data_IF_057061261244
#
_entry.id   IF_057061261244
#
_cell.length_a   1.000
_cell.length_b   1.000
_cell.length_c   1.000
_cell.angle_alpha   90.00
_cell.angle_beta   90.00
_cell.angle_gamma   90.00
#
_symmetry.space_group_name_H-M   'P 1'
#
loop_
_entity.id
_entity.type
_entity.pdbx_description
1 polymer ?
#
# COMPACT_ATOMS: atom_id res chain seq x y z
N UNK A 1 0.45 29.94 36.50
CA UNK A 1 -0.85 28.92 37.19
C UNK A 1 -1.68 28.86 35.79
N UNK A 2 -2.06 27.46 35.18
CA UNK A 2 -2.63 27.49 33.93
C UNK A 2 -4.52 27.94 34.94
N UNK A 3 -4.92 28.89 34.12
CA UNK A 3 -5.98 29.02 34.47
C UNK A 3 -7.03 28.89 33.46
N UNK A 4 -6.97 28.71 32.40
CA UNK A 4 -7.78 28.04 31.25
C UNK A 4 -7.17 26.85 30.20
N UNK A 5 -8.32 26.42 29.71
CA UNK A 5 -7.51 25.20 28.98
C UNK A 5 -6.75 25.38 27.61
N UNK A 6 -7.14 26.90 27.21
CA UNK A 6 -6.36 27.43 26.05
C UNK A 6 -4.78 27.40 26.56
N UNK A 7 -4.47 27.87 27.79
CA UNK A 7 -3.14 27.95 28.35
C UNK A 7 -2.14 26.97 28.16
N UNK A 8 -2.97 26.20 27.90
CA UNK A 8 -2.39 24.25 27.98
C UNK A 8 -1.95 23.81 26.69
N UNK A 9 -3.20 24.12 25.39
CA UNK A 9 -3.39 23.83 24.32
C UNK A 9 -1.72 23.48 23.49
N UNK A 10 -0.72 24.28 23.75
CA UNK A 10 0.38 23.96 22.65
C UNK A 10 0.75 23.32 23.48
N UNK A 11 0.94 22.83 24.65
CA UNK A 11 1.34 21.66 25.72
C UNK A 11 1.06 20.70 25.52
N UNK A 12 -0.31 20.47 25.33
CA UNK A 12 -1.67 19.17 24.83
C UNK A 12 -1.39 18.56 23.27
N UNK A 13 -0.68 19.63 22.52
CA UNK A 13 -0.25 19.44 21.00
C UNK A 13 0.76 18.75 20.70
N UNK A 14 1.93 19.26 21.69
CA UNK A 14 2.92 19.08 21.34
C UNK A 14 3.41 17.59 21.92
N UNK A 15 2.15 16.88 22.78
CA UNK A 15 2.21 15.64 23.73
C UNK A 15 1.16 14.62 22.73
N UNK A 16 0.10 15.29 22.15
CA UNK A 16 -0.96 14.78 21.37
C UNK A 16 -0.60 13.20 20.73
N UNK A 17 -1.17 12.61 20.87
CA UNK A 17 -0.97 11.57 19.94
C UNK A 17 -1.84 11.21 18.48
N UNK A 18 -1.95 10.70 17.78
CA UNK A 18 -2.36 11.19 16.60
C UNK A 18 -3.57 10.85 16.50
N UNK A 19 -4.80 10.38 17.39
CA UNK A 19 -6.18 10.64 17.49
C UNK A 19 -6.64 11.83 17.84
N UNK A 20 -5.99 12.52 19.49
CA UNK A 20 -6.19 13.42 20.06
C UNK A 20 -5.65 14.87 18.81
N UNK A 21 -4.37 14.65 17.98
CA UNK A 21 -4.56 15.65 16.85
C UNK A 21 -5.44 15.55 15.89
N UNK A 22 -6.13 14.51 15.59
CA UNK A 22 -7.52 14.67 14.66
C UNK A 22 -8.19 15.30 15.26
N UNK A 23 -9.01 15.03 16.20
CA UNK A 23 -10.00 15.32 17.40
C UNK A 23 -9.86 16.75 17.50
N UNK A 24 -8.74 17.23 17.60
CA UNK A 24 -8.61 18.55 18.08
C UNK A 24 -8.50 19.91 16.96
N UNK A 25 -8.72 19.41 15.70
CA UNK A 25 -8.55 19.80 14.12
C UNK A 25 -7.53 19.90 14.07
N UNK A 26 -6.20 19.29 14.10
CA UNK A 26 -4.89 19.22 14.03
C UNK A 26 -4.87 18.77 12.42
N UNK A 27 -4.35 18.57 11.29
CA UNK A 27 -3.94 17.48 10.18
C UNK A 27 -3.04 16.74 10.59
N UNK A 28 -3.70 15.40 10.59
CA UNK A 28 -3.24 13.78 10.55
C UNK A 28 -3.75 13.28 9.35
N UNK A 29 -2.67 13.05 8.76
CA UNK A 29 -2.59 12.61 6.62
C UNK A 29 -2.74 11.17 6.38
N UNK A 30 -2.55 10.56 8.03
CA UNK A 30 -2.56 8.83 7.75
C UNK A 30 -3.84 8.64 8.81
N UNK A 31 -5.36 7.87 8.05
CA UNK A 31 -6.66 7.95 8.40
C UNK A 31 -5.71 6.16 9.17
N UNK A 32 -4.87 5.41 8.97
CA UNK A 32 -4.62 4.25 9.34
C UNK A 32 -3.88 4.17 10.78
N UNK A 33 -3.04 5.11 10.97
CA UNK A 33 -2.58 5.95 12.12
C UNK A 33 -3.40 6.29 13.09
N UNK A 34 -4.69 7.06 12.65
CA UNK A 34 -5.39 7.60 13.44
C UNK A 34 -6.81 6.35 13.97
N UNK A 35 -6.73 5.44 13.19
CA UNK A 35 -7.36 4.19 13.98
C UNK A 35 -6.40 3.40 14.48
N UNK A 36 -5.33 2.92 14.12
CA UNK A 36 -4.54 1.83 14.90
C UNK A 36 -4.62 2.93 16.41
N UNK A 37 -4.07 4.24 16.64
CA UNK A 37 -3.95 4.92 17.80
C UNK A 37 -5.31 4.75 18.86
N UNK A 38 -6.81 4.80 18.32
CA UNK A 38 -7.78 4.67 18.73
C UNK A 38 -8.03 3.39 19.47
N UNK A 39 -8.12 2.04 18.47
CA UNK A 39 -8.34 0.99 19.10
C UNK A 39 -7.13 0.10 20.20
N UNK A 40 -5.95 0.16 19.72
CA UNK A 40 -4.69 0.16 21.17
C UNK A 40 -4.88 0.97 22.12
N UNK A 41 -4.96 2.19 22.00
CA UNK A 41 -5.21 2.84 23.50
C UNK A 41 -6.04 2.95 24.17
N UNK A 42 -7.22 2.08 23.80
CA UNK A 42 -8.28 1.93 24.36
C UNK A 42 -9.26 2.79 24.02
N UNK A 43 -9.03 3.49 23.14
CA UNK A 43 -10.15 5.12 22.85
C UNK A 43 -11.97 4.43 22.87
N UNK A 44 -12.76 5.51 24.09
CA UNK A 44 -13.98 5.23 24.04
C UNK A 44 -14.94 6.05 23.41
N UNK A 45 -14.21 6.63 22.60
CA UNK A 45 -15.26 7.72 21.81
C UNK A 45 -16.23 7.23 20.49
N UNK A 46 -16.92 8.01 19.75
CA UNK A 46 -17.57 7.86 19.11
C UNK A 46 -16.66 7.48 17.97
N UNK A 47 -17.08 6.36 17.61
CA UNK A 47 -16.08 5.66 16.40
C UNK A 47 -16.48 6.56 14.99
N UNK A 48 -17.59 6.87 15.00
CA UNK A 48 -18.30 7.82 13.91
C UNK A 48 -17.77 9.19 13.57
N UNK A 49 -16.82 9.87 14.48
CA UNK A 49 -16.17 11.11 13.84
C UNK A 49 -14.77 10.80 13.58
N UNK A 50 -14.18 9.27 13.43
CA UNK A 50 -12.63 8.85 12.94
C UNK A 50 -12.95 9.33 11.15
N UNK A 51 -12.27 9.46 10.61
CA UNK A 51 -12.33 9.11 9.19
C UNK A 51 -12.74 8.29 8.66
N UNK A 52 -13.29 7.97 7.86
CA UNK A 52 -14.01 6.83 6.52
C UNK A 52 -12.77 5.30 6.63
N UNK A 53 -12.94 4.60 7.13
CA UNK A 53 -12.18 3.44 6.93
C UNK A 53 -12.52 2.09 6.71
N UNK A 54 -12.33 1.00 5.83
CA UNK A 54 -12.66 -0.32 5.96
C UNK A 54 -11.68 -1.09 7.30
N UNK A 55 -12.54 -1.31 8.32
CA UNK A 55 -11.49 -2.08 9.16
C UNK A 55 -11.54 -3.32 8.66
N UNK A 56 -10.32 -3.54 9.01
CA UNK A 56 -9.41 -4.73 8.48
C UNK A 56 -9.48 -5.82 9.68
N UNK A 57 -8.37 -6.95 9.41
CA UNK A 57 -8.48 -7.95 10.39
C UNK A 57 -7.71 -7.51 11.51
N UNK A 58 -6.70 -6.82 11.23
CA UNK A 58 -5.40 -6.34 11.95
C UNK A 58 -5.83 -5.31 12.61
N UNK A 59 -6.79 -4.78 12.78
CA UNK A 59 -7.91 -3.31 13.27
C UNK A 59 -8.21 -4.12 14.04
N UNK A 60 -8.99 -5.20 14.29
CA UNK A 60 -9.91 -6.06 14.98
C UNK A 60 -8.76 -6.39 15.93
N UNK A 61 -8.00 -7.29 15.95
CA UNK A 61 -6.61 -7.86 16.30
C UNK A 61 -6.13 -6.94 17.44
N UNK A 62 -6.03 -5.73 17.10
CA UNK A 62 -4.91 -4.94 17.78
C UNK A 62 -6.07 -4.34 19.02
N UNK A 63 -6.97 -4.48 18.97
CA UNK A 63 -8.46 -3.87 19.62
C UNK A 63 -7.75 -5.07 21.23
N UNK A 64 -7.05 -4.47 22.06
CA UNK A 64 -6.94 -5.30 23.42
C UNK A 64 -7.71 -4.94 24.98
N UNK A 65 -8.52 -3.66 24.53
CA UNK A 65 -9.72 -3.46 25.12
C UNK A 65 -11.10 -4.10 25.51
N UNK A 66 -11.93 -4.77 26.43
CA UNK A 66 -13.34 -4.86 26.05
C UNK A 66 -14.21 -3.84 26.06
N UNK A 67 -13.98 -2.78 26.23
CA UNK A 67 -14.82 -1.43 26.14
C UNK A 67 -15.01 -1.00 24.98
N UNK A 68 -13.44 -1.12 24.45
CA UNK A 68 -13.55 -0.56 23.02
C UNK A 68 -13.90 -1.31 21.95
N UNK A 69 -14.17 -3.11 22.09
CA UNK A 69 -14.55 -3.92 21.68
C UNK A 69 -15.91 -3.95 20.81
N UNK A 70 -16.75 -3.31 22.59
CA UNK A 70 -18.19 -3.21 22.67
C UNK A 70 -18.83 -1.70 21.36
N UNK A 71 -17.68 -0.84 21.43
CA UNK A 71 -17.73 0.38 21.25
C UNK A 71 -17.38 -0.09 19.47
N UNK A 72 -16.47 -0.77 18.68
CA UNK A 72 -16.30 -0.73 17.66
C UNK A 72 -17.32 -2.00 17.19
N UNK A 73 -17.88 -2.83 17.68
CA UNK A 73 -19.12 -3.90 17.32
C UNK A 73 -20.29 -2.85 17.69
N UNK A 74 -20.82 -1.79 18.08
CA UNK A 74 -21.92 -1.03 18.06
C UNK A 74 -21.78 -0.06 16.58
N UNK A 75 -20.64 0.60 16.56
CA UNK A 75 -20.40 1.20 15.18
C UNK A 75 -20.07 0.30 14.11
N UNK A 76 -19.75 -0.61 14.04
CA UNK A 76 -20.28 -1.33 12.95
C UNK A 76 -21.63 -2.07 12.43
N UNK A 77 -22.50 -2.10 13.53
CA UNK A 77 -23.69 -2.28 13.70
C UNK A 77 -24.45 -1.23 13.39
N UNK A 78 -23.97 0.22 13.49
CA UNK A 78 -24.40 1.45 12.78
C UNK A 78 -24.27 1.74 11.48
N UNK A 79 -23.18 1.41 10.66
CA UNK A 79 -22.81 2.18 9.66
C UNK A 79 -23.63 1.28 8.34
N UNK A 80 -24.79 1.54 8.42
CA UNK A 80 -25.68 0.42 7.59
C UNK A 80 -25.68 0.74 6.26
N UNK A 81 -25.04 0.66 5.53
CA UNK A 81 -25.47 0.69 3.71
C UNK A 81 -25.46 -0.50 2.93
N UNK A 82 -24.25 -1.23 3.59
CA UNK A 82 -23.69 -2.60 2.48
C UNK A 82 -23.30 -3.84 3.33
N UNK A 83 -24.27 -4.70 2.68
CA UNK A 83 -24.32 -6.17 2.97
C UNK A 83 -23.27 -7.01 3.36
N UNK A 84 -22.32 -7.54 2.14
CA UNK A 84 -21.79 -7.37 2.03
C UNK A 84 -20.15 -7.51 2.86
N UNK A 85 -19.87 -6.29 3.06
CA UNK A 85 -18.84 -5.29 4.16
C UNK A 85 -19.02 -5.84 5.56
N UNK A 86 -20.39 -5.53 5.51
CA UNK A 86 -20.88 -6.17 7.40
C UNK A 86 -20.55 -7.67 7.45
N UNK A 87 -20.63 -8.36 6.95
CA UNK A 87 -20.14 -9.54 7.34
C UNK A 87 -18.56 -9.79 7.36
N UNK A 88 -17.96 -9.23 6.83
CA UNK A 88 -16.52 -9.61 6.54
C UNK A 88 -15.78 -8.70 8.01
N UNK A 89 -16.18 -7.90 7.90
CA UNK A 89 -16.08 -6.78 9.28
C UNK A 89 -16.36 -7.72 10.94
N UNK A 90 -17.53 -8.04 10.83
CA UNK A 90 -18.01 -9.45 11.91
C UNK A 90 -17.49 -10.30 12.20
N UNK A 91 -17.34 -11.38 11.20
CA UNK A 91 -15.84 -12.20 10.98
C UNK A 91 -14.93 -12.03 11.58
N UNK A 92 -14.30 -10.76 11.30
CA UNK A 92 -12.70 -10.32 11.78
C UNK A 92 -13.07 -9.80 13.42
N UNK A 93 -14.02 -9.31 13.53
CA UNK A 93 -14.36 -8.70 14.88
C UNK A 93 -15.05 -10.01 15.67
N UNK A 94 -15.28 -11.09 15.60
CA UNK A 94 -15.65 -12.39 16.44
C UNK A 94 -14.12 -13.00 16.46
N UNK A 95 -13.58 -12.81 15.44
CA UNK A 95 -12.09 -13.82 15.20
C UNK A 95 -11.73 -13.11 16.94
N UNK A 96 -11.37 -11.81 16.48
CA UNK A 96 -10.71 -11.40 17.29
C UNK A 96 -11.08 -11.42 18.81
N UNK A 97 -12.77 -11.81 18.78
CA UNK A 97 -13.26 -11.89 20.40
C UNK A 97 -12.42 -13.27 21.20
N UNK A 98 -12.84 -13.93 19.92
CA UNK A 98 -12.13 -15.35 20.81
C UNK A 98 -10.59 -15.48 20.86
N UNK A 99 -9.56 -14.70 20.25
CA UNK A 99 -8.54 -14.58 20.42
C UNK A 99 -7.98 -14.37 21.45
N UNK A 100 -8.68 -13.11 22.04
CA UNK A 100 -9.23 -12.70 23.90
C UNK A 100 -9.95 -13.35 24.89
N UNK A 101 -10.74 -14.48 24.52
CA UNK A 101 -11.32 -15.16 25.47
C UNK A 101 -12.83 -14.65 25.98
N UNK A 102 -13.00 -13.68 25.04
CA UNK A 102 -14.31 -13.24 25.09
C UNK A 102 -15.26 -13.75 24.42
N UNK A 103 -15.77 -14.80 24.91
CA UNK A 103 -16.83 -15.86 24.39
C UNK A 103 -18.30 -15.13 24.87
N UNK A 104 -18.59 -14.49 26.20
CA UNK A 104 -19.83 -13.64 26.29
C UNK A 104 -20.20 -12.63 25.07
N UNK A 105 -19.44 -12.09 24.51
CA UNK A 105 -19.45 -11.08 23.52
C UNK A 105 -19.92 -11.71 22.49
N UNK A 106 -20.01 -13.14 21.71
CA UNK A 106 -19.75 -13.90 20.71
C UNK A 106 -20.93 -14.24 20.71
N UNK A 107 -22.03 -13.38 18.88
CA UNK A 107 -23.02 -13.91 19.10
C UNK A 107 -23.19 -15.30 18.19
N UNK A 108 -24.07 -16.50 18.94
CA UNK A 108 -24.18 -17.55 18.39
C UNK A 108 -25.47 -17.78 17.31
N UNK A 109 -25.77 -16.78 17.08
CA UNK A 109 -27.38 -16.66 16.21
C UNK A 109 -26.87 -17.16 14.60
N UNK A 110 -25.77 -16.78 14.37
CA UNK A 110 -25.04 -17.17 12.74
C UNK A 110 -24.05 -18.29 13.17
N UNK A 111 -24.27 -19.50 12.99
CA UNK A 111 -23.42 -20.67 12.85
C UNK A 111 -22.37 -20.81 11.38
N UNK A 112 -22.54 -19.88 10.41
CA UNK A 112 -21.69 -19.86 9.41
C UNK A 112 -21.10 -18.80 9.56
N UNK A 113 -20.98 -17.57 10.13
CA UNK A 113 -20.18 -16.83 9.94
C UNK A 113 -19.68 -16.54 11.77
N UNK A 114 -19.93 -17.49 12.49
CA UNK A 114 -19.27 -18.29 13.87
C UNK A 114 -18.30 -19.17 13.00
N UNK A 115 -18.27 -19.98 12.50
CA UNK A 115 -17.13 -21.22 11.32
C UNK A 115 -16.46 -20.28 11.07
N UNK A 116 -16.96 -19.32 10.00
CA UNK A 116 -15.77 -18.18 9.37
C UNK A 116 -14.75 -17.68 10.15
N UNK A 117 -15.49 -17.40 11.17
CA UNK A 117 -14.84 -16.60 12.28
C UNK A 117 -13.79 -17.63 13.07
N UNK A 118 -14.08 -19.30 13.32
CA UNK A 118 -13.39 -19.91 13.41
C UNK A 118 -12.13 -20.30 13.47
N UNK A 119 -12.44 -20.16 11.81
CA UNK A 119 -10.86 -20.07 10.36
C UNK A 119 -10.50 -19.28 10.58
N UNK A 120 -10.52 -18.14 10.53
CA UNK A 120 -9.80 -16.64 10.89
C UNK A 120 -8.65 -16.67 12.11
N UNK A 121 -9.97 -16.99 13.45
CA UNK A 121 -9.13 -17.14 14.77
C UNK A 121 -8.37 -18.09 15.35
N UNK A 122 -8.61 -19.75 14.51
CA UNK A 122 -7.60 -20.82 14.81
C UNK A 122 -8.51 -21.71 15.47
N UNK A 123 -9.64 -21.94 15.74
CA UNK A 123 -10.38 -22.59 16.47
C UNK A 123 -10.77 -23.59 15.99
N UNK A 124 -9.89 -24.88 15.42
CA UNK A 124 -9.77 -25.84 15.35
C UNK A 124 -10.95 -27.31 15.74
N UNK A 125 -11.50 -27.09 17.18
CA UNK A 125 -12.14 -27.81 18.00
C UNK A 125 -13.56 -27.48 17.82
N UNK A 126 -13.63 -25.78 17.81
CA UNK A 126 -14.83 -25.15 17.36
C UNK A 126 -15.43 -25.63 15.92
N UNK A 127 -14.37 -25.09 15.10
CA UNK A 127 -15.09 -25.16 13.57
C UNK A 127 -14.86 -26.80 13.15
N UNK A 128 -14.67 -27.24 13.38
CA UNK A 128 -14.89 -29.45 13.56
C UNK A 128 -16.41 -29.27 14.31
N UNK A 129 -17.06 -28.70 15.14
CA UNK A 129 -18.04 -29.19 15.60
C UNK A 129 -19.24 -28.30 15.07
N UNK A 130 -18.91 -27.12 14.53
CA UNK A 130 -19.70 -26.12 14.21
C UNK A 130 -19.78 -27.59 12.39
N UNK A 131 -18.91 -28.06 11.90
CA UNK A 131 -18.94 -28.59 10.47
C UNK A 131 -19.47 -30.46 10.66
N UNK A 132 -19.58 -31.04 11.94
CA UNK A 132 -20.07 -31.88 12.33
C UNK A 132 -21.19 -32.23 13.31
N UNK A 133 -21.65 -30.83 14.07
CA UNK A 133 -22.75 -31.44 14.79
C UNK A 133 -23.51 -30.53 14.39
N UNK A 134 -23.46 -29.15 13.55
CA UNK A 134 -24.30 -27.96 13.09
C UNK A 134 -24.66 -27.82 11.78
N UNK A 135 -24.49 -28.59 11.20
CA UNK A 135 -24.99 -28.70 10.25
C UNK A 135 -24.22 -27.51 8.65
N UNK A 136 -23.16 -27.07 9.52
CA UNK A 136 -22.42 -26.40 8.46
C UNK A 136 -21.78 -26.44 7.30
N UNK A 137 -22.07 -26.72 6.15
CA UNK A 137 -21.54 -27.01 4.75
C UNK A 137 -20.36 -26.14 4.65
N UNK A 138 -18.90 -26.89 4.85
CA UNK A 138 -17.76 -26.05 4.48
C UNK A 138 -17.94 -25.65 3.19
N UNK A 139 -18.34 -26.13 2.01
CA UNK A 139 -18.32 -25.53 1.13
C UNK A 139 -19.46 -24.72 0.43
N UNK A 140 -20.07 -23.91 1.96
CA UNK A 140 -21.15 -22.75 1.72
C UNK A 140 -19.97 -21.71 2.95
N UNK A 141 -18.67 -21.95 3.03
CA UNK A 141 -18.27 -21.29 3.75
C UNK A 141 -17.75 -19.81 2.48
N UNK A 142 -17.57 -18.95 2.81
CA UNK A 142 -17.46 -17.59 2.14
C UNK A 142 -17.64 -17.23 0.45
N UNK A 143 -19.14 -18.13 0.30
CA UNK A 143 -19.61 -18.45 -0.85
C UNK A 143 -20.41 -16.76 -1.22
N UNK A 144 -19.65 -15.93 -1.13
CA UNK A 144 -20.62 -14.65 -1.75
C UNK A 144 -19.86 -14.26 -3.40
N UNK A 145 -20.21 -13.41 -3.85
CA UNK A 145 -19.55 -13.42 -5.22
C UNK A 145 -18.76 -12.19 -5.22
N UNK A 146 -17.29 -12.56 -5.07
CA UNK A 146 -16.60 -11.91 -5.14
C UNK A 146 -16.42 -10.94 -6.33
N UNK A 147 -16.18 -10.04 -5.95
CA UNK A 147 -15.50 -8.54 -6.81
C UNK A 147 -14.68 -8.73 -7.85
N UNK A 148 -13.31 -10.02 -7.70
CA UNK A 148 -12.62 -10.44 -8.94
C UNK A 148 -13.43 -11.10 -9.55
N UNK A 149 -13.12 -10.63 -11.25
CA UNK A 149 -13.71 -11.28 -12.24
C UNK A 149 -12.55 -12.31 -12.69
N UNK A 150 -11.99 -13.05 -11.76
CA UNK A 150 -11.36 -14.70 -11.04
C UNK A 150 -12.82 -15.94 -11.50
N UNK A 151 -12.23 -16.19 -12.80
CA UNK A 151 -13.30 -17.84 -12.97
C UNK A 151 -13.24 -18.76 -11.67
N UNK A 152 -14.39 -19.46 -11.64
CA UNK A 152 -14.67 -20.63 -10.61
C UNK A 152 -13.69 -21.72 -9.71
N UNK A 153 -13.14 -20.48 -8.49
CA UNK A 153 -13.20 -21.01 -7.60
C UNK A 153 -14.26 -22.06 -6.23
N UNK A 154 -14.50 -22.84 -6.54
CA UNK A 154 -15.14 -23.09 -5.10
C UNK A 154 -15.24 -22.99 -3.62
N UNK A 155 -16.24 -23.06 -3.28
CA UNK A 155 -16.43 -22.21 -1.67
C UNK A 155 -15.29 -22.57 -0.56
N UNK A 156 -14.83 -24.16 -0.38
CA UNK A 156 -13.90 -24.84 0.06
C UNK A 156 -12.60 -23.91 0.06
N UNK A 157 -12.28 -23.60 -1.20
CA UNK A 157 -10.61 -22.99 -2.26
C UNK A 157 -10.47 -21.77 -1.04
N UNK A 158 -11.72 -21.26 -0.52
CA UNK A 158 -11.68 -19.65 -0.06
C UNK A 158 -11.12 -19.93 1.48
N UNK A 159 -12.25 -20.90 2.05
CA UNK A 159 -11.81 -20.97 3.56
C UNK A 159 -10.49 -21.22 3.85
N UNK A 160 -9.77 -22.36 2.92
CA UNK A 160 -8.71 -22.92 2.84
C UNK A 160 -7.33 -21.70 2.60
N UNK A 161 -7.98 -20.63 1.88
CA UNK A 161 -6.88 -19.16 1.07
C UNK A 161 -7.55 -18.57 2.85
N UNK A 162 -8.18 -18.30 3.20
CA UNK A 162 -8.43 -17.55 4.70
C UNK A 162 -7.57 -18.42 5.32
N UNK A 163 -7.58 -19.40 5.84
CA UNK A 163 -6.83 -19.97 7.26
C UNK A 163 -5.29 -19.86 6.75
N UNK A 164 -4.78 -19.90 5.28
CA UNK A 164 -3.61 -19.59 4.59
C UNK A 164 -3.01 -18.02 5.32
N UNK A 165 -4.10 -17.33 4.44
CA UNK A 165 -3.88 -15.76 4.88
C UNK A 165 -3.23 -14.98 6.51
N UNK A 166 -4.53 -16.13 7.20
CA UNK A 166 -4.01 -15.99 8.87
C UNK A 166 -2.87 -16.87 9.31
N UNK A 167 -2.43 -17.66 9.00
CA UNK A 167 -1.41 -18.33 9.57
C UNK A 167 -2.03 -19.38 10.28
N UNK A 168 -3.01 -20.04 10.22
CA UNK A 168 -3.89 -21.25 10.93
C UNK A 168 -3.43 -22.48 10.18
N UNK A 169 -2.34 -23.10 10.62
CA UNK A 169 -1.78 -24.41 9.88
C UNK A 169 -2.98 -25.38 10.46
N UNK A 170 -3.48 -25.57 11.75
CA UNK A 170 -4.15 -26.91 12.44
C UNK A 170 -5.51 -26.74 11.42
N UNK A 171 -5.83 -25.22 11.03
CA UNK A 171 -7.47 -25.24 10.93
C UNK A 171 -7.38 -25.51 9.25
N UNK A 172 -5.81 -25.40 8.34
CA UNK A 172 -5.86 -25.82 6.71
C UNK A 172 -5.72 -27.51 6.82
N UNK A 173 -4.96 -27.79 7.49
CA UNK A 173 -4.81 -29.72 7.76
C UNK A 173 -6.45 -30.12 8.43
N UNK A 174 -7.45 -29.33 8.85
CA UNK A 174 -8.36 -29.67 9.12
C UNK A 174 -9.19 -29.28 7.55
N UNK A 175 -9.43 -28.59 7.12
CA UNK A 175 -9.73 -28.12 5.53
C UNK A 175 -9.52 -28.84 4.88
N UNK A 176 -8.28 -29.27 5.01
CA UNK A 176 -7.09 -30.39 4.09
C UNK A 176 -8.02 -31.86 4.17
N UNK A 177 -8.34 -31.99 5.23
CA UNK A 177 -8.82 -33.44 5.50
C UNK A 177 -10.44 -33.54 5.15
N UNK A 178 -11.59 -32.73 4.75
CA UNK A 178 -12.72 -32.61 5.03
C UNK A 178 -12.94 -32.00 3.53
N UNK A 179 -12.20 -31.33 2.87
CA UNK A 179 -12.09 -31.14 1.42
C UNK A 179 -11.91 -32.06 -0.03
N UNK A 180 -12.97 -31.78 -1.00
CA UNK A 180 -12.64 -32.88 -1.81
C UNK A 180 -11.68 -31.92 -2.57
N UNK A 181 -10.71 -31.97 -2.63
CA UNK A 181 -9.19 -32.15 -4.02
C UNK A 181 -9.69 -30.95 -4.80
N UNK A 182 -10.06 -29.78 -4.62
CA UNK A 182 -10.15 -28.52 -5.45
C UNK A 182 -9.19 -27.30 -4.44
N UNK A 183 -8.24 -26.78 -5.02
CA UNK A 183 -7.68 -25.61 -4.42
C UNK A 183 -7.07 -25.03 -5.65
N UNK A 184 -7.60 -23.24 -5.74
CA UNK A 184 -6.14 -22.25 -6.47
C UNK A 184 -5.47 -22.55 -5.89
N UNK A 185 -4.30 -21.79 -6.73
CA UNK A 185 -3.05 -21.19 -5.98
C UNK A 185 -3.62 -20.50 -5.27
N UNK A 186 -4.31 -19.80 -4.90
CA UNK A 186 -4.65 -18.12 -3.89
C UNK A 186 -4.38 -18.78 -2.57
N UNK A 187 -4.30 -19.94 -2.11
CA UNK A 187 -3.66 -20.41 -0.47
C UNK A 187 -2.84 -20.31 -0.34
N UNK A 188 -1.66 -20.54 -1.88
CA UNK A 188 -0.19 -20.90 -1.37
C UNK A 188 0.60 -19.18 -1.78
N UNK A 189 0.04 -18.09 -2.63
CA UNK A 189 -0.21 -16.94 -2.91
C UNK A 189 -0.22 -15.82 -1.69
N UNK A 190 -1.78 -16.32 -0.70
CA UNK A 190 -1.82 -15.52 0.66
C UNK A 190 -0.69 -16.25 1.42
N UNK A 191 -0.43 -16.75 2.07
CA UNK A 191 -0.03 -17.37 3.32
C UNK A 191 1.80 -17.00 2.27
N UNK A 192 2.55 -17.11 1.14
CA UNK A 192 3.52 -16.19 0.98
C UNK A 192 3.31 -14.46 1.52
N UNK A 193 2.17 -14.25 0.94
CA UNK A 193 2.36 -13.08 1.30
C UNK A 193 2.18 -12.09 2.36
N UNK A 194 1.63 -12.95 3.39
CA UNK A 194 1.54 -12.82 4.93
C UNK A 194 2.60 -13.45 5.38
N UNK A 195 3.99 -13.86 4.93
CA UNK A 195 4.57 -14.27 5.67
C UNK A 195 4.33 -15.47 6.53
N UNK A 196 3.94 -16.47 6.42
CA UNK A 196 3.52 -17.72 6.54
C UNK A 196 4.27 -18.64 6.34
N UNK A 197 5.84 -18.97 6.36
CA UNK A 197 6.41 -19.86 5.96
C UNK A 197 5.95 -21.21 6.08
N UNK A 198 5.65 -21.60 7.68
CA UNK A 198 5.36 -23.08 7.63
C UNK A 198 4.17 -23.38 6.78
N UNK A 199 3.41 -22.71 6.57
CA UNK A 199 1.82 -22.73 5.56
C UNK A 199 2.83 -23.26 4.26
N UNK A 200 3.61 -22.28 3.96
CA UNK A 200 3.85 -22.57 1.92
C UNK A 200 4.31 -23.81 2.24
N UNK A 201 5.32 -24.11 3.34
CA UNK A 201 5.52 -25.13 3.45
C UNK A 201 5.08 -26.93 3.32
N UNK A 202 3.77 -26.34 4.12
CA UNK A 202 2.76 -27.30 4.24
C UNK A 202 2.31 -27.72 2.84
N UNK A 203 1.90 -26.69 2.36
CA UNK A 203 1.28 -26.71 0.79
C UNK A 203 1.97 -27.35 -0.37
N UNK A 204 3.12 -26.91 -0.14
CA UNK A 204 4.01 -27.38 -1.29
C UNK A 204 4.02 -28.99 -1.03
N UNK A 205 4.20 -29.48 0.46
CA UNK A 205 4.14 -30.56 -0.19
C UNK A 205 3.23 -31.50 -0.07
N UNK A 206 1.66 -31.08 0.36
CA UNK A 206 0.62 -31.74 0.50
C UNK A 206 -0.14 -31.54 -0.41
N UNK A 207 0.08 -30.31 -1.55
CA UNK A 207 -0.81 -30.01 -2.50
C UNK A 207 -0.21 -29.97 -3.97
N UNK A 208 -0.44 -29.71 -5.36
CA UNK A 208 0.07 -30.08 -6.48
C UNK A 208 -0.14 -28.84 -6.84
N UNK A 209 -1.07 -27.79 -6.95
CA UNK A 209 -1.28 -26.31 -7.46
C UNK A 209 -0.53 -25.65 -7.54
N UNK A 210 0.41 -25.85 -6.44
CA UNK A 210 1.42 -24.69 -5.94
C UNK A 210 0.92 -23.67 -5.79
N UNK A 211 2.24 -22.16 -6.07
CA UNK A 211 1.68 -20.71 -6.26
C UNK A 211 2.05 -20.63 -7.42
N UNK A 212 1.14 -19.19 -7.36
CA UNK A 212 1.88 -18.29 -8.94
C UNK A 212 3.41 -17.19 -8.59
N UNK A 213 3.35 -16.20 -9.63
CA UNK A 213 4.30 -15.63 -9.10
C UNK A 213 3.57 -14.81 -8.46
N UNK A 214 2.63 -14.56 -7.88
CA UNK A 214 2.09 -13.61 -7.04
C UNK A 214 2.54 -13.61 -5.20
N UNK A 215 2.78 -15.33 -5.39
CA UNK A 215 3.33 -15.79 -4.08
C UNK A 215 4.80 -14.95 -4.01
N UNK A 216 5.66 -15.37 -4.64
CA UNK A 216 6.81 -14.43 -4.87
C UNK A 216 6.73 -13.24 -4.94
N UNK A 217 5.64 -12.26 -5.49
CA UNK A 217 5.59 -10.68 -5.12
C UNK A 217 5.22 -10.50 -4.29
N UNK A 218 4.37 -11.13 -3.51
CA UNK A 218 3.68 -10.58 -2.48
C UNK A 218 4.78 -10.57 -1.38
N UNK A 219 5.38 -12.02 -1.33
CA UNK A 219 6.33 -12.11 -0.05
C UNK A 219 7.29 -11.13 -0.45
N UNK A 220 7.76 -10.69 -1.48
CA UNK A 220 9.12 -9.73 -1.58
C UNK A 220 8.63 -8.44 -1.36
N UNK A 221 7.55 -7.72 -2.10
CA UNK A 221 6.79 -6.43 -1.26
C UNK A 221 6.76 -6.30 0.06
N UNK A 222 6.48 -7.35 0.76
CA UNK A 222 5.97 -7.44 2.49
C UNK A 222 7.32 -7.86 3.48
N UNK A 223 8.77 -7.75 2.49
CA UNK A 223 9.56 -8.27 3.01
C UNK A 223 10.12 -9.20 3.67
N UNK A 224 9.15 -10.71 3.36
CA UNK A 224 9.07 -12.14 4.11
C UNK A 224 10.46 -12.85 2.66
N UNK A 225 11.49 -12.50 3.02
CA UNK A 225 12.86 -12.73 1.92
C UNK A 225 12.90 -14.35 2.25
N UNK A 226 12.41 -14.46 3.72
CA UNK A 226 12.46 -16.11 3.78
C UNK A 226 11.59 -17.10 2.97
N UNK A 227 10.36 -16.57 2.78
CA UNK A 227 9.35 -17.51 2.21
C UNK A 227 9.87 -16.66 0.38
N UNK A 228 9.90 -15.94 0.24
CA UNK A 228 10.46 -15.57 -1.44
C UNK A 228 11.41 -17.14 -1.90
N UNK A 229 12.62 -17.01 -0.73
CA UNK A 229 14.14 -17.72 -1.09
C UNK A 229 13.24 -19.24 -1.28
N UNK A 230 12.33 -19.49 -0.31
CA UNK A 230 11.95 -20.83 -0.34
C UNK A 230 10.91 -21.18 -1.72
N UNK A 231 10.02 -20.35 -2.09
CA UNK A 231 9.27 -20.77 -3.46
C UNK A 231 10.29 -20.66 -4.62
N UNK A 232 11.42 -19.93 -4.64
CA UNK A 232 12.36 -19.68 -5.81
C UNK A 232 12.87 -21.28 -5.65
N UNK A 233 13.72 -21.36 -4.34
CA UNK A 233 14.12 -23.07 -4.37
C UNK A 233 13.76 -24.51 -4.65
N UNK A 234 12.43 -23.78 -4.11
CA UNK A 234 11.53 -25.39 -4.12
C UNK A 234 10.16 -25.78 -5.06
N UNK A 235 10.09 -24.58 -5.47
CA UNK A 235 8.86 -24.47 -6.36
C UNK A 235 9.03 -23.40 -7.81
N UNK A 236 10.40 -23.06 -8.10
CA UNK A 236 11.02 -22.58 -8.86
C UNK A 236 10.23 -21.34 -9.29
N UNK A 237 9.37 -20.57 -8.85
CA UNK A 237 8.24 -19.76 -8.71
C UNK A 237 9.28 -18.25 -9.04
N UNK A 238 9.33 -17.07 -9.90
CA UNK A 238 9.83 -16.25 -9.88
C UNK A 238 9.01 -15.16 -9.80
N UNK A 239 9.53 -13.71 -8.86
CA UNK A 239 9.24 -12.31 -9.38
C UNK A 239 8.35 -11.89 -10.48
N UNK A 240 7.59 -11.67 -10.90
CA UNK A 240 6.99 -10.80 -11.83
C UNK A 240 7.65 -9.69 -12.58
N UNK A 241 7.71 -9.20 -13.42
CA UNK A 241 7.85 -7.75 -13.81
C UNK A 241 6.81 -6.48 -13.09
N UNK A 242 5.57 -7.10 -12.54
CA UNK A 242 5.10 -6.57 -11.88
C UNK A 242 5.30 -6.01 -10.68
N UNK A 243 5.69 -7.10 -10.05
CA UNK A 243 6.43 -7.16 -8.91
C UNK A 243 7.43 -6.20 -8.45
N UNK A 244 8.74 -5.51 -9.73
CA UNK A 244 9.25 -4.83 -9.42
C UNK A 244 9.18 -3.35 -9.10
N UNK A 245 7.86 -3.32 -10.35
CA UNK A 245 7.36 -1.89 -9.94
C UNK A 245 6.59 -1.37 -9.04
N UNK A 246 6.06 -1.99 -8.31
CA UNK A 246 5.17 -2.12 -7.04
C UNK A 246 6.12 -1.53 -6.01
N UNK A 247 7.12 -2.70 -6.14
CA UNK A 247 8.36 -2.41 -4.84
C UNK A 247 8.94 -1.18 -5.06
N UNK A 248 9.26 -0.21 -6.72
CA UNK A 248 9.61 0.82 -6.72
C UNK A 248 8.18 2.09 -6.14
N UNK A 249 7.30 1.86 -6.37
CA UNK A 249 6.22 2.63 -5.95
C UNK A 249 6.74 2.70 -4.49
N UNK A 250 6.71 1.67 -4.11
CA UNK A 250 6.44 1.51 -2.24
C UNK A 250 7.66 1.99 -1.65
N UNK A 251 8.65 2.58 -2.68
CA UNK A 251 10.25 2.61 -2.25
C UNK A 251 10.67 1.99 -1.15
N UNK A 252 10.97 0.68 -1.39
CA UNK A 252 11.12 -0.48 -0.70
C UNK A 252 12.60 -0.92 -1.27
N UNK A 253 13.53 -0.32 -0.98
CA UNK A 253 14.75 -0.78 -1.16
C UNK A 253 15.78 -2.27 -1.15
N UNK A 254 15.02 -2.51 0.08
CA UNK A 254 15.17 -3.98 0.32
C UNK A 254 14.89 -4.99 -0.45
N UNK A 255 13.77 -4.65 -0.66
CA UNK A 255 13.11 -5.23 -2.06
C UNK A 255 13.67 -5.22 -3.09
N UNK A 256 13.99 -4.38 -3.54
CA UNK A 256 14.97 -4.33 -4.99
C UNK A 256 16.37 -4.74 -4.68
N UNK A 257 17.01 -4.40 -3.16
CA UNK A 257 18.31 -5.14 -2.89
C UNK A 257 17.99 -6.97 -3.41
N UNK A 258 17.04 -7.51 -2.45
CA UNK A 258 16.97 -8.63 -2.45
C UNK A 258 16.42 -9.27 -3.91
N UNK A 259 15.96 -8.63 -5.29
CA UNK A 259 15.73 -8.87 -6.10
C UNK A 259 16.79 -8.93 -7.01
N UNK A 260 17.46 -7.88 -7.03
CA UNK A 260 18.91 -7.81 -7.97
C UNK A 260 19.50 -9.40 -7.28
N UNK A 261 20.18 -9.05 -6.02
CA UNK A 261 21.15 -9.79 -5.58
C UNK A 261 20.63 -11.58 -5.77
N UNK A 262 19.42 -12.24 -5.62
CA UNK A 262 19.01 -13.46 -5.56
C UNK A 262 18.38 -13.70 -6.92
N UNK A 263 17.26 -12.74 -8.06
CA UNK A 263 16.53 -13.17 -8.95
C UNK A 263 17.76 -12.72 -10.01
N UNK A 264 19.16 -12.83 -9.80
CA UNK A 264 19.66 -11.72 -11.23
C UNK A 264 18.45 -11.56 -12.31
N UNK A 265 17.37 -10.20 -12.00
CA UNK A 265 16.43 -10.03 -12.93
C UNK A 265 17.23 -8.60 -13.32
N UNK A 266 16.65 -8.54 -14.97
CA UNK A 266 17.41 -7.69 -15.43
C UNK A 266 16.85 -6.23 -14.88
N UNK A 267 17.53 -4.96 -15.08
CA UNK A 267 17.23 -3.72 -14.32
C UNK A 267 16.61 -2.99 -15.75
N UNK A 268 15.15 -3.10 -16.44
CA UNK A 268 15.17 -2.09 -17.76
C UNK A 268 15.03 -0.35 -17.32
N UNK A 269 15.76 -0.01 -18.20
CA UNK A 269 15.64 1.39 -17.95
C UNK A 269 14.21 2.10 -17.25
N UNK A 270 13.39 1.49 -18.06
CA UNK A 270 12.14 2.05 -17.37
C UNK A 270 11.69 2.15 -15.66
N UNK A 271 12.44 1.34 -14.82
CA UNK A 271 12.47 1.08 -13.68
C UNK A 271 13.19 2.70 -12.81
N UNK A 272 14.17 3.05 -13.63
CA UNK A 272 15.01 3.94 -12.91
C UNK A 272 14.40 5.65 -13.32
N UNK A 273 13.40 5.33 -14.68
CA UNK A 273 12.40 6.32 -15.22
C UNK A 273 11.08 6.36 -13.65
N UNK A 274 10.77 5.37 -13.51
CA UNK A 274 9.58 5.16 -12.35
C UNK A 274 10.26 5.76 -10.86
N UNK A 275 11.57 4.99 -10.43
CA UNK A 275 12.30 5.53 -9.40
C UNK A 275 12.09 7.11 -9.41
N UNK A 276 12.77 7.69 -10.68
CA UNK A 276 12.63 9.14 -10.80
C UNK A 276 11.56 10.02 -10.81
N UNK A 277 10.36 9.36 -11.05
CA UNK A 277 8.88 9.82 -11.01
C UNK A 277 8.24 9.91 -9.83
N UNK A 278 8.87 8.64 -8.48
CA UNK A 278 8.50 8.93 -7.34
C UNK A 278 9.35 9.52 -6.33
N UNK A 279 10.84 9.85 -7.00
CA UNK A 279 11.66 10.60 -6.25
C UNK A 279 12.67 9.56 -5.16
N UNK A 280 12.17 8.48 -5.65
CA UNK A 280 13.62 7.61 -4.67
C UNK A 280 14.68 7.74 -4.99
N UNK A 281 15.40 8.33 -4.33
CA UNK A 281 16.69 9.15 -4.86
C UNK A 281 17.93 7.48 -4.24
N UNK A 282 17.43 6.80 -3.37
CA UNK A 282 17.70 5.70 -2.76
C UNK A 282 17.89 4.59 -3.82
N UNK A 283 17.09 4.07 -3.63
CA UNK A 283 16.45 3.41 -5.25
C UNK A 283 17.40 3.72 -6.47
N UNK A 284 17.68 5.18 -6.65
CA UNK A 284 17.96 5.38 -8.20
C UNK A 284 19.70 5.22 -7.78
N UNK A 285 20.31 5.64 -6.89
CA UNK A 285 21.83 5.29 -6.17
C UNK A 285 21.84 4.37 -6.59
N UNK A 286 21.38 3.09 -6.07
CA UNK A 286 21.53 1.57 -6.12
C UNK A 286 21.44 1.11 -6.96
N UNK A 287 20.38 1.92 -8.27
CA UNK A 287 20.46 0.88 -9.31
C UNK A 287 21.93 1.44 -10.17
N UNK A 288 22.17 2.91 -10.59
CA UNK A 288 22.75 3.16 -11.17
C UNK A 288 24.69 2.81 -10.88
N UNK A 289 24.73 2.21 -8.93
CA UNK A 289 25.68 1.32 -9.05
C UNK A 289 26.04 0.28 -9.78
N UNK A 290 24.97 -0.53 -9.92
CA UNK A 290 24.77 -1.92 -10.13
C UNK A 290 24.87 -2.22 -11.80
N UNK A 291 24.28 -1.64 -12.42
CA UNK A 291 23.92 -1.13 -13.90
C UNK A 291 24.44 -0.24 -14.82
N UNK A 292 24.89 -0.46 -16.01
CA UNK A 292 25.82 0.51 -16.71
C UNK A 292 24.59 1.15 -17.81
N UNK A 293 24.60 2.26 -18.45
CA UNK A 293 23.71 3.20 -19.18
C UNK A 293 21.74 2.96 -18.76
N UNK A 294 21.77 3.00 -17.11
CA UNK A 294 20.20 2.89 -17.07
C UNK A 294 19.72 4.47 -16.84
N UNK A 295 20.42 5.94 -16.72
CA UNK A 295 20.07 6.79 -17.22
C UNK A 295 19.14 7.45 -18.66
N UNK A 296 17.99 7.49 -18.03
CA UNK A 296 17.18 7.95 -19.49
C UNK A 296 17.18 9.26 -19.34
N UNK A 297 16.60 10.20 -20.31
CA UNK A 297 15.84 11.44 -20.47
C UNK A 297 14.71 11.62 -19.66
N UNK A 298 14.00 10.51 -19.97
CA UNK A 298 12.32 10.35 -19.05
C UNK A 298 12.66 10.48 -18.08
N UNK A 299 13.69 9.74 -17.04
CA UNK A 299 13.66 9.88 -15.70
C UNK A 299 13.68 11.30 -15.16
N UNK A 300 14.81 12.36 -16.12
CA UNK A 300 15.12 13.69 -15.58
C UNK A 300 13.79 14.16 -15.70
N UNK A 301 13.27 14.44 -16.93
CA UNK A 301 11.72 14.67 -17.24
C UNK A 301 10.34 14.59 -16.22
N UNK A 302 10.38 13.52 -15.77
CA UNK A 302 9.73 12.35 -14.38
C UNK A 302 9.69 13.36 -13.31
N UNK A 303 10.84 13.03 -12.99
CA UNK A 303 11.57 13.64 -11.82
C UNK A 303 11.35 14.98 -11.36
N UNK A 304 11.40 16.23 -12.67
CA UNK A 304 10.82 17.54 -12.81
C UNK A 304 9.53 17.26 -12.95
N UNK A 305 8.78 16.71 -13.50
CA UNK A 305 7.32 16.88 -13.41
C UNK A 305 6.77 16.96 -12.10
N UNK A 306 7.26 15.86 -11.52
CA UNK A 306 6.73 15.73 -9.91
C UNK A 306 7.65 16.69 -9.04
N UNK A 307 8.42 17.05 -9.50
CA UNK A 307 9.32 17.83 -8.44
C UNK A 307 10.19 17.77 -7.08
N UNK A 308 10.80 16.63 -8.02
CA UNK A 308 11.66 15.94 -7.47
C UNK A 308 13.16 16.47 -7.25
N UNK A 309 13.22 17.60 -6.65
CA UNK A 309 14.38 18.92 -6.90
C UNK A 309 16.13 17.53 -6.54
N UNK A 310 15.75 17.00 -5.50
CA UNK A 310 17.11 16.60 -4.90
C UNK A 310 17.40 15.09 -5.96
N UNK A 311 16.52 14.62 -6.30
CA UNK A 311 16.69 13.23 -7.49
C UNK A 311 17.06 13.87 -8.27
N UNK A 312 16.63 15.08 -9.06
CA UNK A 312 17.14 16.08 -10.25
C UNK A 312 18.53 16.19 -10.18
N UNK A 313 18.74 16.68 -9.16
CA UNK A 313 20.02 16.94 -8.78
C UNK A 313 21.34 16.25 -8.96
N UNK A 314 20.89 15.14 -8.36
CA UNK A 314 21.90 13.66 -8.68
C UNK A 314 21.75 13.09 -9.73
N UNK A 315 20.74 13.28 -10.85
CA UNK A 315 20.59 12.27 -12.00
C UNK A 315 21.43 13.39 -13.17
N UNK A 316 21.17 14.88 -12.39
CA UNK A 316 21.91 15.71 -13.51
C UNK A 316 23.67 15.85 -13.63
N UNK A 317 23.97 14.72 -12.26
CA UNK A 317 25.18 15.36 -12.02
C UNK A 317 25.96 13.66 -12.26
N UNK A 318 25.14 12.50 -12.55
CA UNK A 318 26.07 11.27 -12.77
C UNK A 318 25.36 10.43 -14.16
N UNK A 319 24.28 11.20 -14.67
CA UNK A 319 23.38 11.28 -16.30
C UNK A 319 24.40 11.84 -17.15
N UNK A 320 24.79 11.17 -18.27
CA UNK A 320 24.99 11.96 -19.71
C UNK A 320 24.15 12.55 -20.31
N UNK A 321 22.97 11.73 -20.28
CA UNK A 321 21.97 12.14 -20.96
C UNK A 321 21.08 13.77 -21.00
N UNK A 322 21.16 14.24 -19.83
CA UNK A 322 20.83 15.43 -19.24
C UNK A 322 19.07 15.05 -19.58
N UNK A 323 18.52 16.52 -19.37
CA UNK A 323 16.87 16.53 -19.55
C UNK A 323 16.63 16.98 -20.73
N UNK A 324 15.32 16.56 -21.18
CA UNK A 324 14.60 17.14 -22.44
C UNK A 324 14.60 18.86 -22.54
N UNK A 325 14.00 19.41 -23.43
CA UNK A 325 13.41 20.76 -23.24
C UNK A 325 12.27 20.56 -22.59
N UNK A 326 11.44 19.80 -22.41
CA UNK A 326 10.14 19.57 -21.95
C UNK A 326 10.25 19.40 -20.21
N UNK A 327 11.41 19.12 -19.70
CA UNK A 327 11.41 19.17 -18.02
C UNK A 327 11.07 20.28 -17.74
N UNK A 328 11.54 21.78 -18.32
CA UNK A 328 11.22 22.90 -17.87
C UNK A 328 9.64 23.18 -17.88
N UNK A 329 9.29 22.74 -19.05
CA UNK A 329 7.84 22.90 -19.09
C UNK A 329 6.55 22.35 -18.07
N UNK A 330 7.30 20.70 -18.21
CA UNK A 330 5.93 19.83 -17.24
C UNK A 330 6.53 20.63 -15.82
N UNK A 331 7.65 20.80 -15.20
CA UNK A 331 8.28 21.43 -13.95
C UNK A 331 6.99 23.04 -14.20
N UNK A 332 7.07 23.73 -14.93
CA UNK A 332 6.63 25.01 -15.18
C UNK A 332 4.78 24.64 -15.14
N UNK A 333 4.00 23.86 -15.46
CA UNK A 333 3.17 23.43 -15.39
C UNK A 333 2.10 22.76 -14.72
N UNK A 334 2.99 22.44 -13.19
CA UNK A 334 2.69 21.57 -12.18
C UNK A 334 3.44 22.63 -10.99
N UNK A 335 3.92 23.89 -11.17
CA UNK A 335 4.32 24.75 -10.35
C UNK A 335 5.15 24.65 -9.43
N UNK A 336 6.31 23.60 -10.09
CA UNK A 336 7.84 23.27 -8.99
C UNK A 336 8.36 24.10 -9.52
N UNK A 337 8.85 25.45 -9.03
CA UNK A 337 9.18 26.35 -8.67
C UNK A 337 10.73 26.30 -8.41
N UNK A 338 11.40 25.28 -7.58
CA UNK A 338 12.79 25.14 -7.27
C UNK A 338 13.05 23.62 -8.19
N UNK A 339 12.48 23.30 -8.74
CA UNK A 339 12.75 22.59 -10.26
C UNK A 339 12.87 23.53 -11.10
N UNK A 340 12.34 24.57 -11.55
CA UNK A 340 12.01 25.29 -12.75
C UNK A 340 13.57 26.53 -12.05
N UNK A 341 13.82 26.55 -11.17
CA UNK A 341 15.20 27.39 -10.70
C UNK A 341 16.48 26.38 -10.95
N UNK A 342 16.67 25.67 -10.30
CA UNK A 342 17.86 24.41 -10.83
C UNK A 342 18.09 24.23 -12.45
N UNK A 343 17.04 23.95 -13.28
CA UNK A 343 17.07 23.58 -14.91
C UNK A 343 17.55 25.25 -15.43
N UNK A 344 16.74 26.22 -14.81
CA UNK A 344 17.52 27.45 -15.90
C UNK A 344 18.64 28.14 -15.07
N UNK A 345 19.16 27.69 -13.92
CA UNK A 345 20.86 27.77 -13.78
C UNK A 345 21.96 27.08 -14.26
N UNK A 346 21.54 25.61 -14.39
CA UNK A 346 22.27 24.57 -14.80
C UNK A 346 22.27 24.22 -16.10
N UNK A 347 21.32 25.30 -17.28
CA UNK A 347 21.55 25.00 -18.34
C UNK A 347 21.47 26.37 -19.51
N UNK A 348 22.62 26.72 -19.83
CA UNK A 348 22.65 27.55 -21.26
C UNK A 348 21.79 28.10 -22.16
N UNK A 349 20.55 26.49 -22.76
CA UNK A 349 19.56 27.02 -23.40
C UNK A 349 18.46 27.65 -23.79
N UNK A 350 18.62 28.50 -21.94
CA UNK A 350 17.63 30.03 -22.02
C UNK A 350 16.26 29.44 -21.43
N UNK A 351 15.21 30.42 -21.40
CA UNK A 351 13.85 30.04 -20.52
C UNK A 351 12.76 29.79 -21.73
N UNK A 352 12.51 28.82 -22.15
CA UNK A 352 11.36 28.24 -22.64
C UNK A 352 10.18 29.37 -23.04
N UNK A 353 9.87 30.01 -23.99
CA UNK A 353 9.20 30.45 -23.88
C UNK A 353 7.55 30.33 -23.92
N UNK A 354 7.12 28.86 -23.81
CA UNK A 354 6.28 28.02 -23.82
C UNK A 354 5.95 27.71 -21.86
N UNK A 355 7.46 27.95 -21.12
CA UNK A 355 7.35 27.71 -19.78
C UNK A 355 6.34 28.49 -18.83
N UNK A 356 6.32 29.79 -19.46
CA UNK A 356 5.68 30.74 -19.11
C UNK A 356 4.46 31.07 -18.87
N UNK A 357 3.60 30.91 -20.36
CA UNK A 357 2.63 30.14 -20.76
C UNK A 357 1.72 28.95 -20.60
N UNK A 358 2.81 28.09 -19.72
CA UNK A 358 2.07 27.12 -19.44
C UNK A 358 1.71 26.95 -17.79
N UNK A 359 2.49 27.76 -17.35
CA UNK A 359 2.46 27.69 -15.79
C UNK A 359 1.53 28.88 -15.42
N UNK A 360 1.13 29.96 -17.13
CA UNK A 360 -0.10 30.87 -16.01
C UNK A 360 -1.78 30.01 -16.81
N UNK A 361 -1.47 29.12 -17.72
CA UNK A 361 -2.62 28.32 -17.66
C UNK A 361 -2.69 27.90 -16.57
N UNK A 362 -1.97 27.06 -16.12
CA UNK A 362 -1.81 26.12 -14.65
C UNK A 362 -2.35 26.91 -13.55
N UNK A 363 -2.24 28.06 -13.56
CA UNK A 363 -2.48 29.42 -12.00
C UNK A 363 -1.35 29.23 -11.43
N UNK A 364 -0.31 28.61 -11.67
CA UNK A 364 1.23 28.87 -10.62
C UNK A 364 1.46 30.38 -11.20
N UNK A 365 1.56 31.60 -10.49
CA UNK A 365 1.64 32.56 -10.34
C UNK A 365 3.53 32.79 -10.10
N UNK A 366 3.49 31.94 -9.06
CA UNK A 366 4.68 32.50 -8.29
C UNK A 366 5.58 31.64 -9.48
N UNK A 367 5.56 30.76 -10.10
CA UNK A 367 6.34 30.49 -11.46
C UNK A 367 6.70 31.53 -12.65
N UNK A 368 5.23 31.85 -12.68
CA UNK A 368 5.43 32.94 -13.69
C UNK A 368 6.18 33.88 -13.50
N UNK A 369 6.13 34.48 -12.25
CA UNK A 369 6.73 35.85 -12.04
C UNK A 369 8.06 35.80 -11.78
N UNK A 370 8.55 34.62 -11.32
CA UNK A 370 10.13 33.93 -11.52
C UNK A 370 10.71 33.98 -12.51
N UNK A 371 10.02 33.57 -13.61
CA UNK A 371 10.87 32.89 -15.33
C UNK A 371 10.29 34.70 -16.14
N UNK A 372 9.42 35.62 -15.77
CA UNK A 372 9.16 36.90 -16.29
C UNK A 372 9.86 37.19 -15.76
N UNK A 373 10.43 37.63 -14.39
CA UNK A 373 12.08 38.06 -13.61
C UNK A 373 13.57 37.43 -14.28
N UNK A 374 13.50 36.20 -15.00
CA UNK A 374 14.26 36.23 -15.38
C UNK A 374 14.62 36.33 -16.92
N UNK A 375 13.71 36.59 -17.65
CA UNK A 375 13.70 36.72 -19.26
C UNK A 375 14.50 37.65 -19.69
N UNK A 376 14.63 39.14 -18.59
CA UNK A 376 15.29 40.10 -19.18
C UNK A 376 17.30 39.71 -19.71
N UNK A 377 17.45 38.99 -20.11
CA UNK A 377 19.05 39.14 -20.99
C UNK A 377 19.29 38.21 -22.07
N UNK A 378 17.96 37.90 -23.15
CA UNK A 378 18.77 37.51 -23.97
C UNK A 378 17.69 37.76 -24.91
N UNK A 379 17.24 39.17 -25.33
CA UNK A 379 16.38 39.46 -26.71
C UNK A 379 17.39 40.25 -27.66
N UNK A 380 17.97 40.40 -28.62
CA UNK A 380 18.00 41.41 -29.63
C UNK A 380 16.12 41.90 -30.04
N UNK A 381 16.61 42.87 -30.12
CA UNK A 381 15.10 43.83 -30.06
C UNK A 381 14.99 43.27 -32.19
N UNK A 382 14.22 42.69 -32.77
CA UNK A 382 14.40 42.96 -34.38
C UNK A 382 12.75 42.58 -34.04
N UNK A 383 11.68 43.26 -34.52
CA UNK A 383 11.37 44.21 -35.35
C UNK A 383 10.28 45.24 -35.13
N UNK A 384 10.67 46.19 -35.18
CA UNK A 384 10.09 47.46 -35.55
C UNK A 384 9.17 47.25 -36.30
N UNK A 385 7.65 46.93 -36.78
CA UNK A 385 6.96 47.24 -37.27
C UNK A 385 6.81 48.58 -38.17
N UNK A 386 7.27 48.34 -39.01
CA UNK A 386 7.27 49.69 -39.97
C UNK A 386 5.34 50.06 -40.43
N UNK A 387 5.38 51.02 -40.12
CA UNK A 387 3.92 52.39 -40.30
C UNK A 387 3.75 51.95 -41.84
N UNK A 388 2.09 51.14 -41.98
CA UNK A 388 1.63 51.09 -43.49
C UNK A 388 1.51 52.33 -43.87
N UNK A 389 1.35 52.42 -44.78
CA UNK A 389 1.29 53.95 -45.61
C UNK A 389 -0.12 53.67 -45.89
#
# INVERSE_FOLDING_TARGET
MWDTIQDVHSIIYAYAGPLTTYLTGGACCDTDIIWHDALRKGWCGDFALLPPKTITYDDCRSISFRATYAHVKNYIQSCVRGGISRRVVLTHLRAAAMENVWWDEIDIADPRVLAEAAVVGGHTDLLQSLLCDHDVDAASLYSAPSWDGLQKTTPTDRAMAKAAAHGRLHVLELLHVLGKNKCSTTAMDLAATNGHLHIVQWLATHRREGGSCAAVDGAVANGHYKVAAYLRAHLRLDASASALRKIIEADNIDAVRYLHQVCNAPCPSHLMDQAAAGGHLKIIQYLHTHYDDVCSTNAMDFAARNGHLETMQWLHRHCNGGCSRRAIDLAATNGHLRVVRFLLDARSEGCPVSAAARAASAGHLNVVDYLIKKRPQNLPRDSESKPLA
#
